data_IF_751523209036
#
_entry.id   IF_751523209036
#
_cell.length_a   1.000
_cell.length_b   1.000
_cell.length_c   1.000
_cell.angle_alpha   90.00
_cell.angle_beta   90.00
_cell.angle_gamma   90.00
#
_symmetry.space_group_name_H-M   'P 1'
#
loop_
_entity.id
_entity.type
_entity.pdbx_description
1 polymer ?
#
# COMPACT_ATOMS: atom_id res chain seq x y z
N UNK A 1 21.49 22.56 -35.31
CA UNK A 1 21.69 21.46 -34.20
C UNK A 1 22.19 22.32 -33.65
N UNK A 2 21.37 22.57 -32.57
CA UNK A 2 21.99 22.88 -31.22
C UNK A 2 20.40 22.61 -30.34
N UNK A 3 20.90 22.18 -28.72
CA UNK A 3 21.93 21.80 -27.79
C UNK A 3 21.39 20.27 -27.08
N UNK A 4 21.95 19.66 -26.21
CA UNK A 4 21.28 18.62 -24.87
C UNK A 4 20.70 19.35 -24.01
N UNK A 5 19.22 19.21 -23.80
CA UNK A 5 18.73 19.82 -23.05
C UNK A 5 19.04 19.33 -21.48
N UNK A 6 19.85 19.93 -20.57
CA UNK A 6 20.20 19.52 -19.59
C UNK A 6 19.40 18.98 -18.89
N UNK A 7 19.29 17.93 -18.58
CA UNK A 7 17.83 17.39 -17.23
C UNK A 7 18.08 18.15 -16.15
N UNK A 8 17.57 18.74 -15.78
CA UNK A 8 17.48 19.79 -14.46
C UNK A 8 17.00 18.54 -13.53
N UNK A 9 18.35 18.36 -12.19
CA UNK A 9 17.50 17.39 -10.80
C UNK A 9 15.97 17.74 -10.61
N UNK A 10 15.29 16.89 -10.81
CA UNK A 10 13.90 17.33 -9.94
C UNK A 10 14.05 17.94 -8.84
N UNK A 11 13.25 18.76 -8.59
CA UNK A 11 13.12 19.61 -7.42
C UNK A 11 12.96 19.00 -6.44
N UNK A 12 13.41 18.71 -5.42
CA UNK A 12 13.05 17.16 -4.17
C UNK A 12 12.01 17.99 -3.24
N UNK A 13 11.69 19.00 -3.27
CA UNK A 13 10.40 19.78 -2.63
C UNK A 13 9.36 19.33 -3.41
N UNK A 14 9.33 19.93 -5.21
CA UNK A 14 8.26 19.78 -5.49
C UNK A 14 7.72 18.00 -6.14
N UNK A 15 8.48 17.63 -5.96
CA UNK A 15 8.73 15.75 -5.59
C UNK A 15 7.88 15.64 -4.77
N UNK A 16 7.96 16.12 -3.26
CA UNK A 16 7.49 15.76 -2.13
C UNK A 16 6.35 16.42 -2.19
N UNK A 17 5.82 17.50 -2.71
CA UNK A 17 4.65 18.08 -2.71
C UNK A 17 3.62 17.25 -3.28
N UNK A 18 3.98 16.67 -4.50
CA UNK A 18 2.95 15.91 -5.65
C UNK A 18 3.06 14.50 -4.91
N UNK A 19 3.49 14.20 -3.94
CA UNK A 19 3.53 12.54 -3.10
C UNK A 19 2.11 13.02 -2.10
N UNK A 20 2.65 14.15 -1.17
CA UNK A 20 1.72 14.77 -0.11
C UNK A 20 -0.13 14.58 -1.05
N UNK A 21 -0.01 15.14 -2.45
CA UNK A 21 -0.81 15.83 -2.91
C UNK A 21 -2.20 14.16 -3.20
N UNK A 22 -1.03 12.98 -3.74
CA UNK A 22 -1.37 11.79 -4.11
C UNK A 22 -1.58 10.54 -2.51
N UNK A 23 -1.25 11.45 -1.51
CA UNK A 23 -1.39 10.64 0.04
C UNK A 23 -3.20 10.43 0.31
N UNK A 24 -2.95 9.22 0.64
CA UNK A 24 -4.84 8.65 1.17
C UNK A 24 -4.93 8.66 2.19
N UNK A 25 -4.98 9.89 3.03
CA UNK A 25 -5.05 9.85 4.54
C UNK A 25 -5.75 9.15 5.25
N UNK A 26 -6.81 7.93 4.69
CA UNK A 26 -7.01 7.38 5.76
C UNK A 26 -7.02 5.91 4.91
N UNK A 27 -6.51 5.29 6.13
CA UNK A 27 -6.46 3.43 6.11
C UNK A 27 -7.93 3.11 5.99
N UNK A 28 -7.88 2.22 5.03
CA UNK A 28 -8.82 0.95 5.23
C UNK A 28 -8.61 0.00 6.05
N UNK A 29 -9.33 -0.77 6.95
CA UNK A 29 -8.90 -2.06 7.67
C UNK A 29 -10.39 -2.81 7.94
N UNK A 30 -10.01 -4.01 7.46
CA UNK A 30 -10.80 -5.30 7.35
C UNK A 30 -10.81 -6.31 8.84
N UNK A 31 -11.47 -6.85 8.57
CA UNK A 31 -11.45 -8.30 10.25
C UNK A 31 -11.19 -9.47 9.44
N UNK A 32 -10.40 -9.99 10.05
CA UNK A 32 -10.30 -11.47 10.11
C UNK A 32 -11.36 -12.33 10.82
N UNK A 33 -11.96 -13.51 10.13
CA UNK A 33 -13.25 -13.73 10.57
C UNK A 33 -13.07 -15.24 11.23
N UNK A 34 -12.24 -15.78 10.31
CA UNK A 34 -12.16 -17.39 9.90
C UNK A 34 -10.61 -17.37 9.28
N UNK A 35 -9.86 -18.56 10.27
CA UNK A 35 -8.96 -19.44 9.63
C UNK A 35 -9.09 -20.76 9.19
N UNK A 36 -8.97 -20.75 8.00
CA UNK A 36 -9.25 -22.33 7.03
C UNK A 36 -7.52 -23.08 6.64
N UNK A 37 -7.05 -24.13 7.53
CA UNK A 37 -5.63 -24.71 6.71
C UNK A 37 -4.43 -23.75 6.88
N UNK A 38 -4.20 -22.75 5.47
CA UNK A 38 -3.50 -21.72 5.00
C UNK A 38 -4.02 -20.66 4.38
N UNK A 39 -5.47 -20.37 4.75
CA UNK A 39 -6.11 -19.33 4.28
C UNK A 39 -6.77 -18.56 5.36
N UNK A 40 -7.06 -17.08 5.24
CA UNK A 40 -7.98 -16.65 6.07
C UNK A 40 -9.36 -15.93 5.47
N UNK A 41 -10.34 -16.09 5.90
CA UNK A 41 -11.34 -15.54 5.20
C UNK A 41 -11.74 -14.06 6.43
N UNK A 42 -11.52 -12.98 5.37
CA UNK A 42 -11.78 -11.32 6.09
C UNK A 42 -13.10 -10.49 5.27
N UNK A 43 -13.42 -9.52 6.20
CA UNK A 43 -14.62 -8.69 5.42
C UNK A 43 -14.20 -7.09 5.89
N UNK A 44 -14.74 -6.36 5.09
CA UNK A 44 -14.92 -4.67 5.42
C UNK A 44 -13.39 -4.10 4.35
N UNK A 45 -12.89 -4.93 3.85
CA UNK A 45 -11.67 -4.43 2.58
C UNK A 45 -12.03 -4.17 1.24
N UNK A 46 -12.25 -3.84 0.42
CA UNK A 46 -12.41 -3.48 -0.84
C UNK A 46 -11.31 -3.98 -1.90
N UNK A 47 -10.85 -5.14 -2.06
CA UNK A 47 -9.46 -5.54 -2.55
C UNK A 47 -9.80 -6.23 -4.14
N UNK A 48 -9.10 -6.66 -5.16
CA UNK A 48 -9.46 -7.25 -5.90
C UNK A 48 -8.05 -9.05 -5.69
N UNK A 49 -8.49 -9.66 -6.89
CA UNK A 49 -8.09 -11.19 -6.79
C UNK A 49 -6.55 -10.92 -7.57
N UNK A 50 -5.38 -11.00 -6.47
CA UNK A 50 -3.72 -11.00 -6.48
C UNK A 50 -3.72 -9.54 -5.62
N UNK A 51 -4.49 -8.84 -4.96
CA UNK A 51 -4.31 -7.70 -4.15
C UNK A 51 -3.33 -8.67 -3.36
N UNK A 52 -2.19 -7.70 -3.07
CA UNK A 52 -0.91 -7.80 -1.66
C UNK A 52 -1.92 -6.76 -0.22
N UNK A 53 -2.22 -7.34 0.44
CA UNK A 53 -2.90 -7.18 1.63
C UNK A 53 -1.83 -7.41 2.99
N UNK A 54 -2.22 -6.95 3.85
CA UNK A 54 -1.38 -7.25 5.20
C UNK A 54 -1.88 -7.31 6.23
N UNK A 55 -1.93 -8.74 7.23
CA UNK A 55 -2.88 -9.21 7.92
C UNK A 55 -2.04 -8.43 9.48
N UNK A 56 -2.66 -7.79 10.47
CA UNK A 56 -2.15 -7.57 11.68
C UNK A 56 -2.49 -8.29 12.77
N UNK A 57 -2.00 -9.06 13.44
CA UNK A 57 -2.19 -10.24 14.55
C UNK A 57 -2.51 -9.64 15.73
N UNK A 58 -1.32 -8.54 16.00
CA UNK A 58 -2.02 -7.50 17.17
C UNK A 58 -2.23 -6.34 16.25
N UNK A 59 -2.53 -5.16 17.22
CA UNK A 59 -2.78 -3.22 16.34
C UNK A 59 -1.09 -2.79 16.36
N UNK A 60 -0.10 -3.78 16.54
CA UNK A 60 0.83 -3.34 15.73
C UNK A 60 1.71 -3.74 14.59
N UNK A 61 2.29 -2.42 13.77
CA UNK A 61 3.37 -2.97 12.69
C UNK A 61 3.86 -4.38 13.03
N UNK A 62 4.74 -4.27 14.11
CA UNK A 62 6.03 -5.25 14.49
C UNK A 62 5.07 -6.58 14.41
N UNK A 63 5.56 -7.73 13.26
CA UNK A 63 5.17 -8.92 13.48
C UNK A 63 3.57 -8.91 12.24
N UNK A 64 3.54 -8.44 11.28
CA UNK A 64 2.52 -7.77 10.03
C UNK A 64 2.75 -9.08 9.14
N UNK A 65 1.81 -9.55 8.77
CA UNK A 65 2.26 -10.89 7.97
C UNK A 65 1.72 -10.21 6.23
N UNK A 66 2.31 -10.64 5.34
CA UNK A 66 2.00 -10.33 4.00
C UNK A 66 1.12 -11.69 3.54
N UNK A 67 -0.06 -11.08 2.94
CA UNK A 67 -0.60 -12.31 2.45
C UNK A 67 -1.15 -11.55 0.98
N UNK A 68 -1.52 -12.59 -0.13
CA UNK A 68 -2.59 -12.32 -0.99
C UNK A 68 -3.79 -12.76 -1.20
N UNK A 69 -4.78 -11.82 -2.08
CA UNK A 69 -6.45 -11.70 -2.45
C UNK A 69 -6.18 -13.17 -3.16
N UNK A 70 -6.69 -14.87 -2.93
CA UNK A 70 -6.69 -15.98 -3.81
C UNK A 70 -8.09 -15.53 -4.11
#
# INVERSE_FOLDING_TARGET
MPEPQHLRPACPIADLERRLQELKPMRREGRVVRGIGLTVEAVGLDLEIGDLCHIFPTRAEEGRLAAEVV
#
